data_IF_892289469251
#
_entry.id   IF_892289469251
#
_cell.length_a   1.000
_cell.length_b   1.000
_cell.length_c   1.000
_cell.angle_alpha   90.00
_cell.angle_beta   90.00
_cell.angle_gamma   90.00
#
_symmetry.space_group_name_H-M   'P 1'
#
loop_
_entity.id
_entity.type
_entity.pdbx_description
1 polymer ?
#
# COMPACT_ATOMS: atom_id res chain seq x y z
N UNK A 1 -2.94 32.28 -5.93
CA UNK A 1 -1.91 33.65 -5.55
C UNK A 1 -3.26 34.32 -5.72
N UNK A 2 -3.84 34.91 -6.52
CA UNK A 2 -5.02 35.80 -6.70
C UNK A 2 -5.78 35.76 -5.28
N UNK A 3 -6.56 34.22 -5.33
CA UNK A 3 -7.31 34.00 -3.41
C UNK A 3 -6.42 34.89 -2.29
N UNK A 4 -5.12 34.65 -2.53
CA UNK A 4 -4.64 35.21 -0.89
C UNK A 4 -4.31 37.01 -0.92
N UNK A 5 -4.73 37.65 -2.66
CA UNK A 5 -4.69 38.98 -2.71
C UNK A 5 -6.30 39.23 -2.34
N UNK A 6 -6.75 38.58 -2.80
CA UNK A 6 -8.64 38.91 -2.30
C UNK A 6 -8.75 38.37 -0.92
N UNK A 7 -7.66 38.58 -0.15
CA UNK A 7 -7.78 38.31 1.55
C UNK A 7 -8.27 36.75 1.87
N UNK A 8 -8.27 35.93 1.07
CA UNK A 8 -8.63 34.70 2.12
C UNK A 8 -7.84 33.87 2.63
N UNK A 9 -8.19 33.52 4.05
CA UNK A 9 -7.18 32.68 4.59
C UNK A 9 -6.87 31.18 3.93
N UNK A 10 -5.33 30.60 4.49
CA UNK A 10 -5.28 29.54 3.81
C UNK A 10 -6.32 27.96 3.84
N UNK A 11 -7.27 28.59 5.16
CA UNK A 11 -8.20 27.33 5.28
C UNK A 11 -9.14 27.35 4.15
N UNK A 12 -9.67 28.73 3.86
CA UNK A 12 -10.60 28.92 2.65
C UNK A 12 -10.01 28.33 1.54
N UNK A 13 -8.58 28.68 1.37
CA UNK A 13 -8.04 28.27 -0.01
C UNK A 13 -8.12 27.23 0.07
N UNK A 14 -8.10 25.80 0.88
CA UNK A 14 -7.93 24.69 1.07
C UNK A 14 -9.10 24.18 1.14
N UNK A 15 -10.59 24.48 1.94
CA UNK A 15 -11.97 24.31 1.36
C UNK A 15 -12.56 24.72 0.33
N UNK A 16 -12.37 25.76 -0.53
CA UNK A 16 -12.76 25.59 -2.00
C UNK A 16 -11.98 26.05 -3.19
N UNK A 17 -10.66 25.66 -2.72
CA UNK A 17 -10.09 25.89 -3.94
C UNK A 17 -9.64 24.18 -3.35
N UNK A 18 -8.59 23.95 -3.38
CA UNK A 18 -7.63 22.96 -3.24
C UNK A 18 -7.97 21.60 -3.01
N UNK A 19 -9.21 21.44 -2.21
CA UNK A 19 -9.73 20.47 -2.09
C UNK A 19 -10.95 20.00 -2.89
N UNK A 20 -11.40 20.88 -3.73
CA UNK A 20 -12.43 20.79 -5.12
C UNK A 20 -11.58 20.07 -6.00
N UNK A 21 -10.01 20.66 -5.97
CA UNK A 21 -9.07 20.53 -7.01
C UNK A 21 -8.57 18.92 -7.09
N UNK A 22 -8.99 18.59 -5.89
CA UNK A 22 -8.30 17.29 -5.42
C UNK A 22 -9.82 16.28 -5.69
N UNK A 23 -10.71 16.62 -6.19
CA UNK A 23 -11.87 15.95 -6.13
C UNK A 23 -11.86 14.42 -6.89
N UNK A 24 -10.86 14.72 -8.16
CA UNK A 24 -10.58 13.20 -8.82
C UNK A 24 -9.43 11.92 -7.98
N UNK A 25 -8.23 12.91 -7.48
CA UNK A 25 -7.42 12.29 -6.82
C UNK A 25 -8.18 11.38 -5.71
N UNK A 26 -9.38 12.42 -5.04
CA UNK A 26 -10.10 11.68 -3.59
C UNK A 26 -10.37 10.55 -4.30
N UNK A 27 -11.74 10.65 -5.47
CA UNK A 27 -12.36 9.68 -6.29
C UNK A 27 -11.57 8.14 -6.21
N UNK A 28 -10.44 8.93 -6.77
CA UNK A 28 -9.26 7.46 -7.24
C UNK A 28 -8.71 6.94 -6.20
N UNK A 29 -8.89 7.19 -5.31
CA UNK A 29 -8.60 7.08 -4.01
C UNK A 29 -9.41 5.97 -3.20
N UNK A 30 -10.65 6.74 -3.09
CA UNK A 30 -11.57 6.03 -2.40
C UNK A 30 -11.93 4.92 -3.09
N UNK A 31 -11.91 4.84 -4.58
CA UNK A 31 -12.13 3.70 -5.36
C UNK A 31 -11.42 2.47 -4.94
N UNK A 32 -10.08 2.75 -5.08
CA UNK A 32 -8.89 1.90 -4.51
C UNK A 32 -9.22 1.30 -3.56
N UNK A 33 -9.15 2.08 -2.35
CA UNK A 33 -9.28 2.04 -0.93
C UNK A 33 -10.67 0.81 -0.89
N UNK A 34 -11.57 1.19 -1.39
CA UNK A 34 -13.22 0.25 -1.69
C UNK A 34 -12.67 -1.07 -2.42
N UNK A 35 -11.78 -0.92 -3.15
CA UNK A 35 -11.39 -2.75 -4.15
C UNK A 35 -10.55 -3.18 -2.85
N UNK A 36 -9.88 -2.27 -2.04
CA UNK A 36 -8.75 -3.35 -1.39
C UNK A 36 -9.99 -3.37 0.46
N UNK A 37 -10.78 -2.99 0.55
CA UNK A 37 -11.56 -3.13 1.70
C UNK A 37 -12.17 -4.80 1.57
N UNK A 38 -12.83 -5.29 0.27
CA UNK A 38 -12.96 -6.17 -0.02
C UNK A 38 -12.22 -7.58 0.10
N UNK A 39 -10.59 -7.01 -0.11
CA UNK A 39 -9.23 -7.79 -0.09
C UNK A 39 -8.84 -8.27 1.20
N UNK A 40 -10.12 -7.78 2.44
CA UNK A 40 -9.21 -7.67 3.68
C UNK A 40 -9.54 -9.01 4.42
N UNK A 41 -8.66 -9.67 3.72
CA UNK A 41 -8.11 -11.33 4.64
C UNK A 41 -7.75 -11.53 6.12
N UNK A 42 -6.36 -11.09 6.09
CA UNK A 42 -5.54 -11.17 6.87
C UNK A 42 -5.86 -10.85 8.25
N UNK A 43 -6.20 -9.47 8.27
CA UNK A 43 -6.55 -8.78 9.85
C UNK A 43 -8.27 -9.06 9.95
N UNK A 44 -8.79 -9.92 9.33
CA UNK A 44 -10.06 -10.26 10.31
C UNK A 44 -10.13 -11.78 10.49
N UNK A 45 -9.18 -12.38 9.39
CA UNK A 45 -8.89 -13.51 9.92
C UNK A 45 -8.11 -14.06 11.26
N UNK A 46 -7.29 -13.13 11.60
CA UNK A 46 -6.08 -13.37 12.49
C UNK A 46 -6.58 -12.71 13.65
N UNK A 47 -7.54 -11.70 13.64
CA UNK A 47 -8.46 -10.62 14.93
C UNK A 47 -9.48 -11.86 15.29
N UNK A 48 -10.19 -12.51 14.52
CA UNK A 48 -11.62 -12.72 14.52
C UNK A 48 -11.81 -13.74 13.97
N UNK A 49 -11.31 -14.54 13.40
CA UNK A 49 -11.54 -15.82 12.45
C UNK A 49 -12.84 -15.74 11.80
N UNK A 50 -13.31 -14.80 11.82
CA UNK A 50 -15.23 -14.42 11.54
C UNK A 50 -15.82 -14.46 12.77
N UNK A 51 -15.49 -14.55 13.65
CA UNK A 51 -16.31 -14.02 14.78
C UNK A 51 -17.30 -14.67 15.42
N UNK A 52 -17.97 -14.61 16.56
CA UNK A 52 -19.18 -15.44 17.39
C UNK A 52 -20.55 -15.50 16.15
N UNK A 53 -20.88 -16.43 15.61
CA UNK A 53 -21.79 -17.10 14.80
C UNK A 53 -21.47 -16.52 13.39
N UNK A 54 -20.10 -16.09 12.54
CA UNK A 54 -19.48 -15.68 11.68
C UNK A 54 -20.04 -14.53 11.34
N UNK A 55 -20.46 -13.58 12.61
CA UNK A 55 -20.79 -12.18 12.14
C UNK A 55 -19.99 -11.50 11.67
N UNK A 56 -18.47 -11.32 11.56
CA UNK A 56 -17.57 -10.82 10.94
C UNK A 56 -16.96 -11.64 9.77
N UNK A 57 -17.23 -12.80 9.46
CA UNK A 57 -16.94 -13.36 8.12
C UNK A 57 -17.09 -12.55 7.07
N UNK A 58 -16.28 -12.55 6.61
CA UNK A 58 -15.80 -12.34 5.37
C UNK A 58 -16.09 -13.27 3.95
N UNK A 59 -16.60 -12.56 2.36
CA UNK A 59 -16.39 -13.62 1.17
C UNK A 59 -15.12 -14.38 1.27
N UNK A 60 -13.62 -13.84 1.44
CA UNK A 60 -12.54 -14.07 1.32
C UNK A 60 -12.49 -15.51 2.24
N UNK A 61 -12.62 -15.26 3.55
CA UNK A 61 -12.51 -16.34 5.13
C UNK A 61 -13.12 -17.34 4.27
N UNK A 62 -14.83 -16.64 3.92
CA UNK A 62 -15.62 -18.21 3.38
C UNK A 62 -14.92 -18.97 2.33
N UNK A 63 -14.95 -18.65 1.32
CA UNK A 63 -14.04 -19.18 0.16
C UNK A 63 -12.75 -19.98 0.27
N UNK A 64 -11.97 -19.42 1.22
CA UNK A 64 -10.75 -20.18 1.83
C UNK A 64 -11.86 -21.43 2.76
N UNK A 65 -12.63 -21.40 3.85
CA UNK A 65 -12.97 -22.04 4.45
C UNK A 65 -13.91 -23.63 4.06
N UNK A 66 -14.41 -23.37 2.82
CA UNK A 66 -15.11 -24.27 1.66
C UNK A 66 -14.03 -24.74 1.24
N UNK A 67 -13.45 -23.89 0.44
CA UNK A 67 -12.58 -24.73 -0.67
C UNK A 67 -11.17 -25.24 0.06
N UNK A 68 -10.21 -24.71 0.94
CA UNK A 68 -9.05 -25.45 1.61
C UNK A 68 -9.57 -26.08 2.55
N UNK A 69 -10.32 -25.86 3.60
CA UNK A 69 -10.47 -26.70 5.25
C UNK A 69 -11.75 -28.04 4.80
N UNK A 70 -12.68 -27.39 3.87
CA UNK A 70 -13.59 -28.53 3.60
C UNK A 70 -13.23 -29.35 2.14
N UNK A 71 -12.09 -28.99 1.44
CA UNK A 71 -11.76 -29.60 0.25
C UNK A 71 -13.08 -29.55 -0.65
N UNK A 72 -13.77 -28.96 -0.72
CA UNK A 72 -14.70 -28.42 -1.61
C UNK A 72 -14.51 -27.08 -2.54
N UNK A 73 -13.67 -27.79 -3.66
CA UNK A 73 -12.80 -26.19 -4.58
C UNK A 73 -14.06 -25.81 -5.34
N UNK A 74 -15.05 -26.27 -5.59
CA UNK A 74 -16.43 -26.16 -6.30
C UNK A 74 -16.68 -24.85 -5.78
N UNK A 75 -17.25 -24.84 -4.83
CA UNK A 75 -18.51 -24.23 -3.94
C UNK A 75 -17.64 -23.16 -3.36
N UNK A 76 -16.13 -23.45 -2.68
CA UNK A 76 -15.07 -22.11 -2.42
C UNK A 76 -14.68 -21.38 -3.57
N UNK A 77 -14.57 -21.57 -4.49
CA UNK A 77 -14.12 -21.09 -5.95
C UNK A 77 -15.53 -20.43 -6.59
N UNK A 78 -16.74 -20.72 -6.44
CA UNK A 78 -18.09 -20.08 -6.81
C UNK A 78 -18.07 -18.49 -5.94
N UNK A 79 -17.56 -18.93 -4.41
CA UNK A 79 -18.02 -17.81 -4.04
C UNK A 79 -17.09 -16.73 -3.90
N UNK A 80 -16.24 -17.00 -3.95
CA UNK A 80 -14.81 -16.11 -4.61
C UNK A 80 -15.52 -15.40 -5.92
N UNK A 81 -15.36 -16.23 -6.99
CA UNK A 81 -16.02 -15.74 -7.89
C UNK A 81 -17.61 -14.98 -7.97
N UNK A 82 -18.09 -14.64 -7.12
CA UNK A 82 -19.29 -14.31 -6.23
C UNK A 82 -19.04 -12.34 -6.61
N UNK A 83 -18.00 -12.18 -5.83
CA UNK A 83 -17.38 -10.60 -5.70
C UNK A 83 -16.67 -10.49 -6.84
N UNK A 84 -16.49 -10.81 -8.12
CA UNK A 84 -15.76 -10.60 -9.50
C UNK A 84 -16.89 -9.37 -9.69
N UNK A 85 -18.36 -9.95 -10.09
CA UNK A 85 -18.81 -8.71 -10.60
C UNK A 85 -19.21 -7.04 -9.69
N UNK A 86 -18.95 -7.54 -8.40
CA UNK A 86 -18.85 -6.09 -7.61
C UNK A 86 -17.28 -5.64 -7.93
N UNK A 87 -16.16 -6.27 -7.98
CA UNK A 87 -14.89 -5.73 -7.94
C UNK A 87 -14.85 -4.97 -9.74
N UNK A 88 -15.58 -5.73 -10.97
CA UNK A 88 -15.94 -5.23 -12.09
C UNK A 88 -16.13 -4.15 -12.40
N UNK A 89 -16.99 -3.62 -11.41
CA UNK A 89 -17.83 -2.68 -11.43
C UNK A 89 -16.72 -1.49 -11.44
N UNK A 90 -16.40 -1.52 -10.09
CA UNK A 90 -15.30 -0.33 -9.07
C UNK A 90 -14.71 -0.34 -10.02
N UNK A 91 -13.40 -1.75 -10.69
CA UNK A 91 -12.80 -1.64 -11.36
C UNK A 91 -12.86 -0.46 -13.07
N UNK A 92 -13.78 -1.27 -13.63
CA UNK A 92 -14.26 -0.55 -14.43
C UNK A 92 -14.85 0.70 -14.76
N UNK A 93 -15.12 1.60 -13.42
CA UNK A 93 -15.43 3.26 -13.03
C UNK A 93 -14.24 3.63 -12.70
N UNK A 94 -13.56 2.92 -12.15
CA UNK A 94 -12.17 3.82 -11.98
C UNK A 94 -11.26 3.47 -13.50
N UNK A 95 -11.53 2.62 -14.35
CA UNK A 95 -10.56 2.31 -15.82
C UNK A 95 -11.20 3.99 -16.37
N UNK A 96 -12.46 3.78 -16.39
CA UNK A 96 -13.27 5.22 -16.99
C UNK A 96 -12.91 6.37 -16.36
N UNK A 97 -12.27 6.40 -15.23
CA UNK A 97 -12.47 8.14 -14.86
C UNK A 97 -10.76 8.21 -15.34
N UNK A 98 -9.49 7.09 -15.36
CA UNK A 98 -8.33 7.26 -16.00
C UNK A 98 -8.51 7.07 -17.13
N UNK A 99 -8.80 7.22 -17.96
CA UNK A 99 -8.83 7.73 -19.23
C UNK A 99 -9.46 8.50 -19.83
N UNK A 100 -10.21 9.70 -19.33
CA UNK A 100 -10.91 10.63 -19.38
C UNK A 100 -10.08 12.03 -19.29
N UNK A 101 -9.07 11.89 -18.87
CA UNK A 101 -8.61 12.91 -18.84
C UNK A 101 -6.99 13.17 -20.06
N UNK A 102 -7.84 12.26 -20.94
CA UNK A 102 -6.59 12.19 -22.25
C UNK A 102 -7.81 12.47 -23.38
N UNK A 103 -9.04 13.00 -23.76
CA UNK A 103 -10.18 13.20 -24.54
C UNK A 103 -10.61 14.28 -23.89
N UNK A 104 -10.28 16.34 -24.52
CA UNK A 104 -11.35 16.76 -23.71
C UNK A 104 -12.68 17.32 -24.60
N UNK A 105 -13.66 16.18 -25.28
CA UNK A 105 -14.56 16.26 -26.19
C UNK A 105 -16.08 15.08 -25.81
N UNK A 106 -15.91 14.92 -24.72
CA UNK A 106 -16.57 13.54 -24.60
C UNK A 106 -17.91 14.52 -23.75
N UNK A 107 -19.17 13.74 -24.34
CA UNK A 107 -20.89 14.21 -24.16
C UNK A 107 -20.88 13.83 -22.57
N UNK A 108 -21.26 14.59 -21.56
CA UNK A 108 -21.91 14.04 -20.18
C UNK A 108 -22.96 12.95 -20.40
N UNK A 109 -22.39 11.95 -19.78
CA UNK A 109 -23.42 10.50 -19.29
C UNK A 109 -23.54 10.40 -17.95
N UNK A 110 -24.39 9.73 -17.64
CA UNK A 110 -25.10 9.42 -16.26
C UNK A 110 -24.09 9.25 -14.92
N UNK A 111 -23.01 8.79 -15.62
CA UNK A 111 -21.51 8.62 -14.23
C UNK A 111 -21.21 9.62 -14.12
N UNK A 112 -21.24 11.12 -15.19
CA UNK A 112 -20.75 12.38 -14.28
C UNK A 112 -22.25 12.56 -13.25
N UNK A 113 -23.01 12.20 -13.12
CA UNK A 113 -24.14 12.58 -11.90
C UNK A 113 -23.22 11.62 -10.78
N UNK A 114 -23.21 10.55 -10.78
CA UNK A 114 -22.08 9.16 -9.87
C UNK A 114 -21.60 10.38 -8.95
N UNK A 115 -20.18 10.67 -9.89
CA UNK A 115 -19.16 11.75 -10.02
C UNK A 115 -19.29 12.54 -9.37
N UNK A 116 -19.91 13.39 -9.27
CA UNK A 116 -20.79 15.19 -8.61
C UNK A 116 -21.20 14.84 -7.31
N UNK A 117 -22.39 13.52 -7.60
CA UNK A 117 -22.76 12.40 -6.22
C UNK A 117 -21.67 12.76 -5.57
N UNK A 118 -20.79 11.69 -5.85
CA UNK A 118 -19.57 11.33 -4.70
C UNK A 118 -18.77 12.38 -4.36
N UNK A 119 -18.47 13.31 -5.71
CA UNK A 119 -17.83 14.49 -4.86
C UNK A 119 -19.03 15.76 -3.97
N UNK A 120 -19.70 15.84 -4.32
CA UNK A 120 -21.03 16.06 -3.38
C UNK A 120 -20.88 15.60 -2.30
N UNK A 121 -20.92 14.09 -2.08
CA UNK A 121 -21.14 13.57 -0.54
C UNK A 121 -19.79 13.61 0.16
N UNK A 122 -18.28 13.70 -0.39
CA UNK A 122 -17.20 13.98 0.01
C UNK A 122 -16.92 15.47 0.40
N UNK A 123 -17.69 15.89 -0.39
CA UNK A 123 -17.54 17.75 0.08
C UNK A 123 -18.37 17.92 1.56
N UNK A 124 -19.90 17.11 1.48
CA UNK A 124 -20.42 17.27 2.88
C UNK A 124 -19.97 16.54 3.56
N UNK A 125 -19.03 15.67 3.99
CA UNK A 125 -18.34 14.76 4.65
C UNK A 125 -17.07 16.01 5.09
N UNK A 126 -16.52 16.72 4.08
CA UNK A 126 -15.69 17.27 4.84
C UNK A 126 -15.86 18.54 5.28
N UNK A 127 -17.14 19.02 5.04
CA UNK A 127 -17.97 20.33 5.26
C UNK A 127 -18.53 19.94 6.81
N UNK A 128 -18.75 18.88 7.15
CA UNK A 128 -19.55 18.35 8.83
C UNK A 128 -18.00 18.55 9.77
N UNK A 129 -17.10 17.87 9.02
CA UNK A 129 -15.75 17.47 9.90
C UNK A 129 -15.18 18.87 9.80
N UNK A 130 -15.05 20.11 8.90
CA UNK A 130 -14.74 21.13 8.68
C UNK A 130 -15.13 21.97 9.81
N UNK A 131 -16.42 21.92 9.95
CA UNK A 131 -17.53 22.87 10.46
C UNK A 131 -17.03 23.14 11.88
N UNK A 132 -16.92 22.13 12.86
CA UNK A 132 -16.38 22.57 14.18
C UNK A 132 -14.75 23.77 13.78
N UNK A 133 -13.87 22.90 13.35
CA UNK A 133 -12.89 23.89 13.12
C UNK A 133 -13.41 25.43 12.59
N UNK A 134 -14.23 25.26 11.79
CA UNK A 134 -14.57 27.04 11.31
C UNK A 134 -15.10 27.61 12.29
N UNK A 135 -16.18 26.92 13.21
CA UNK A 135 -16.87 27.45 14.41
C UNK A 135 -15.70 28.21 15.28
N UNK A 136 -14.31 26.77 15.91
CA UNK A 136 -13.54 27.72 16.39
C UNK A 136 -12.49 28.90 15.99
N UNK A 137 -12.18 28.89 14.80
CA UNK A 137 -11.88 29.92 13.97
C UNK A 137 -12.99 31.07 13.78
N UNK A 138 -13.86 31.22 13.85
CA UNK A 138 -14.74 32.12 14.55
C UNK A 138 -14.80 32.68 15.89
N UNK A 139 -15.18 32.11 16.86
CA UNK A 139 -14.82 32.49 17.74
C UNK A 139 -13.55 32.88 18.51
N UNK A 140 -12.16 32.34 17.75
CA UNK A 140 -11.24 32.91 18.28
C UNK A 140 -10.49 34.66 17.42
N UNK A 141 -11.52 34.94 16.03
CA UNK A 141 -11.42 36.18 15.45
C UNK A 141 -12.17 37.28 16.63
N UNK A 142 -13.78 36.93 17.37
CA UNK A 142 -14.45 37.68 18.48
C UNK A 142 -13.71 37.91 19.84
N UNK A 143 -12.82 36.95 19.86
CA UNK A 143 -11.89 37.09 21.01
C UNK A 143 -10.99 37.73 20.46
N UNK A 144 -10.32 38.20 19.37
CA UNK A 144 -9.06 38.38 19.04
C UNK A 144 -9.16 39.64 17.61
N UNK A 145 -9.34 40.44 17.88
CA UNK A 145 -10.05 41.56 16.61
C UNK A 145 -8.41 41.93 16.50
N UNK A 146 -8.80 42.10 14.61
CA UNK A 146 -7.32 42.39 14.48
C UNK A 146 -7.06 43.89 14.36
N UNK A 147 -5.76 44.16 15.17
CA UNK A 147 -5.53 45.69 14.91
C UNK A 147 -4.49 46.00 14.16
N UNK A 148 -4.14 47.06 13.84
CA UNK A 148 -3.49 47.39 12.53
C UNK A 148 -2.56 46.94 12.24
N UNK A 149 -2.34 47.00 10.54
CA UNK A 149 -1.72 46.54 9.42
C UNK A 149 -0.45 45.89 9.17
N UNK A 150 0.64 46.33 10.27
CA UNK A 150 1.72 46.58 10.04
C UNK A 150 2.77 45.80 11.12
N UNK A 151 2.50 45.83 12.06
CA UNK A 151 2.38 45.42 13.70
C UNK A 151 2.32 43.73 13.36
N UNK A 152 0.83 43.58 12.93
CA UNK A 152 0.34 42.50 12.62
C UNK A 152 0.51 41.02 12.14
N UNK A 153 1.06 41.28 11.03
CA UNK A 153 1.93 40.77 10.30
C UNK A 153 2.65 39.46 10.46
N UNK A 154 3.50 40.44 11.45
CA UNK A 154 4.92 39.70 12.11
C UNK A 154 4.51 38.46 13.11
N UNK A 155 3.33 39.22 14.09
CA UNK A 155 2.43 38.20 15.05
C UNK A 155 1.41 37.36 14.54
N UNK A 156 0.76 37.48 13.74
CA UNK A 156 0.40 36.40 12.43
C UNK A 156 1.04 35.64 11.83
N UNK A 157 2.15 35.86 11.84
CA UNK A 157 2.79 34.57 10.59
C UNK A 157 3.57 34.11 11.96
N UNK A 158 4.06 34.58 13.10
CA UNK A 158 4.97 33.80 14.07
C UNK A 158 3.45 32.82 14.91
N UNK A 159 2.12 33.42 14.90
CA UNK A 159 1.04 32.88 15.34
C UNK A 159 0.84 31.44 14.65
N UNK A 160 0.49 31.84 13.09
CA UNK A 160 0.44 30.74 12.09
C UNK A 160 1.71 30.11 12.15
N UNK A 161 3.00 29.78 12.60
CA UNK A 161 3.93 28.82 12.73
C UNK A 161 3.84 28.12 13.68
N UNK A 162 3.46 28.44 15.23
CA UNK A 162 3.48 28.22 16.33
C UNK A 162 1.91 27.21 16.37
N UNK A 163 0.82 27.35 15.74
CA UNK A 163 0.25 26.57 15.41
C UNK A 163 0.22 25.08 14.57
N UNK A 164 0.77 25.54 13.75
CA UNK A 164 1.19 24.76 12.24
C UNK A 164 2.40 23.47 13.27
N UNK A 165 3.07 24.31 14.40
CA UNK A 165 4.26 23.29 14.60
C UNK A 165 3.27 22.70 15.67
N UNK A 166 1.93 23.10 16.65
CA UNK A 166 1.58 22.28 17.58
C UNK A 166 1.03 21.44 16.69
N UNK A 167 0.41 21.50 15.67
CA UNK A 167 -0.60 20.86 14.60
C UNK A 167 0.51 19.49 14.74
N UNK A 168 1.30 19.76 13.73
CA UNK A 168 2.47 18.87 13.60
C UNK A 168 2.72 17.96 14.61
N UNK A 169 3.54 18.76 15.68
CA UNK A 169 3.85 17.47 16.63
C UNK A 169 2.64 16.77 17.59
N UNK A 170 1.11 16.66 17.11
CA UNK A 170 0.36 16.17 17.82
C UNK A 170 0.08 15.34 17.07
N UNK A 171 -0.41 15.60 15.38
CA UNK A 171 -0.01 14.20 14.22
C UNK A 171 1.17 13.67 14.80
N UNK A 172 2.53 13.82 14.32
CA UNK A 172 3.88 13.20 14.79
C UNK A 172 3.21 12.30 16.22
N UNK A 173 2.98 12.85 17.15
CA UNK A 173 2.77 11.68 18.53
C UNK A 173 2.20 11.01 17.84
N UNK A 174 0.31 11.63 17.29
CA UNK A 174 -0.53 10.70 17.24
C UNK A 174 0.04 9.61 16.06
N UNK A 175 1.08 9.70 15.17
CA UNK A 175 1.35 8.77 14.25
C UNK A 175 2.40 7.81 14.88
N UNK A 176 3.08 8.49 15.53
CA UNK A 176 4.03 7.16 16.30
C UNK A 176 3.70 6.80 17.50
N UNK A 177 2.92 7.13 18.54
CA UNK A 177 2.39 6.77 19.46
C UNK A 177 1.85 4.84 19.19
N UNK A 178 1.55 4.09 18.22
CA UNK A 178 1.46 2.52 17.94
C UNK A 178 2.68 2.35 18.29
N UNK A 179 3.86 2.72 17.77
CA UNK A 179 5.11 2.58 17.05
C UNK A 179 6.01 2.37 19.16
N UNK A 180 5.38 3.63 19.63
CA UNK A 180 6.06 3.39 20.84
C UNK A 180 5.23 2.49 21.54
N UNK A 181 3.63 2.17 21.52
CA UNK A 181 3.00 1.27 22.63
C UNK A 181 3.92 -0.30 22.06
N UNK A 182 3.86 -0.57 20.85
CA UNK A 182 4.62 -2.03 20.16
C UNK A 182 6.36 -2.35 20.82
N UNK A 183 7.07 -0.87 21.26
CA UNK A 183 8.18 -0.49 21.82
C UNK A 183 8.33 -1.11 23.08
N UNK A 184 7.22 -0.28 23.95
CA UNK A 184 7.44 -0.93 25.21
C UNK A 184 6.98 -1.82 25.69
N UNK A 185 5.80 -2.24 24.91
CA UNK A 185 5.27 -3.72 25.24
C UNK A 185 5.96 -4.73 24.90
N UNK A 186 6.76 -4.48 23.86
CA UNK A 186 7.85 -5.77 23.54
C UNK A 186 8.75 -5.86 24.61
N UNK A 187 8.86 -5.16 25.39
CA UNK A 187 10.19 -5.28 26.97
C UNK A 187 9.32 -5.61 28.49
N UNK A 188 7.83 -5.83 28.00
CA UNK A 188 6.95 -5.80 29.45
C UNK A 188 7.26 -7.27 29.46
N UNK A 189 7.04 -8.11 31.11
CA UNK A 189 6.60 -8.94 31.57
C UNK A 189 4.99 -9.74 30.86
N UNK A 190 4.61 -10.99 30.71
CA UNK A 190 3.13 -11.33 30.36
C UNK A 190 2.59 -11.05 31.58
N UNK A 191 2.92 -11.17 33.18
CA UNK A 191 1.97 -10.46 34.31
C UNK A 191 1.31 -9.26 33.71
N UNK A 192 2.30 -7.92 33.65
CA UNK A 192 2.52 -6.89 33.29
C UNK A 192 1.58 -6.54 32.48
N UNK A 193 1.71 -7.40 31.43
CA UNK A 193 0.64 -7.19 30.16
C UNK A 193 -0.75 -7.79 30.57
N UNK A 194 -0.64 -8.48 31.00
CA UNK A 194 -2.25 -8.86 31.13
C UNK A 194 -3.04 -8.65 32.17
N UNK A 195 -2.54 -8.24 33.25
CA UNK A 195 -2.78 -7.16 34.68
C UNK A 195 -2.72 -5.68 34.27
N UNK A 196 -2.53 -5.27 33.12
CA UNK A 196 -2.46 -3.59 32.58
C UNK A 196 -1.92 -3.22 33.52
N UNK A 197 -1.04 -3.41 34.30
CA UNK A 197 0.12 -2.44 35.18
C UNK A 197 1.45 -1.65 34.63
N UNK A 198 1.32 -1.08 34.67
CA UNK A 198 2.78 -0.07 34.54
C UNK A 198 2.34 0.91 33.15
N UNK A 199 1.27 0.84 33.06
CA UNK A 199 0.41 0.44 31.02
C UNK A 199 1.70 1.58 30.37
N UNK A 200 2.04 2.61 30.96
CA UNK A 200 2.63 3.72 29.61
C UNK A 200 4.19 3.10 30.34
N UNK A 201 4.79 2.67 30.53
CA UNK A 201 6.39 2.12 31.08
C UNK A 201 6.43 0.79 31.75
N UNK A 202 7.43 -0.31 30.76
CA UNK A 202 8.17 -1.57 31.85
C UNK A 202 9.01 -1.30 32.74
N UNK A 203 8.05 -1.76 33.99
CA UNK A 203 8.67 -1.74 35.72
C UNK A 203 8.30 -2.83 36.32
N UNK A 204 9.71 -3.87 36.18
CA UNK A 204 10.75 -3.48 35.53
C UNK A 204 11.06 -3.99 34.40
N UNK A 205 11.91 -3.47 33.10
CA UNK A 205 12.44 -3.86 32.19
C UNK A 205 12.57 -5.34 32.26
N UNK A 206 12.41 -5.57 31.07
CA UNK A 206 12.60 -7.54 30.64
C UNK A 206 12.52 -7.28 29.15
N UNK A 207 13.77 -8.46 29.27
CA UNK A 207 13.93 -9.13 27.38
C UNK A 207 13.17 -10.64 27.30
N UNK A 208 12.34 -10.93 28.56
CA UNK A 208 11.84 -12.10 28.17
C UNK A 208 11.07 -12.45 26.96
N UNK A 209 10.24 -11.50 26.53
CA UNK A 209 9.73 -11.82 25.27
C UNK A 209 10.72 -12.18 24.05
N UNK A 210 11.79 -11.63 23.79
CA UNK A 210 12.73 -12.08 22.85
C UNK A 210 13.22 -12.93 22.67
N UNK A 211 13.03 -13.45 24.78
CA UNK A 211 14.18 -14.80 24.57
C UNK A 211 13.33 -16.13 24.57
N UNK A 212 11.75 -15.94 24.78
CA UNK A 212 10.84 -16.51 24.14
C UNK A 212 10.71 -16.56 22.15
N UNK A 213 10.94 -15.48 22.02
CA UNK A 213 10.81 -15.57 20.66
C UNK A 213 11.95 -15.88 19.93
N UNK A 214 13.07 -16.40 20.55
CA UNK A 214 14.15 -16.81 19.81
C UNK A 214 14.89 -17.81 20.46
N UNK A 215 14.49 -18.36 21.59
CA UNK A 215 14.48 -19.76 22.27
C UNK A 215 13.41 -20.88 22.11
N UNK A 216 12.27 -20.76 22.35
CA UNK A 216 11.11 -21.06 22.11
C UNK A 216 10.33 -21.47 20.36
N UNK A 217 10.45 -20.34 19.92
CA UNK A 217 9.92 -20.17 18.41
C UNK A 217 10.86 -20.24 17.52
N UNK A 218 10.84 -21.16 16.07
CA UNK A 218 11.57 -20.99 14.93
C UNK A 218 11.43 -19.76 14.39
N UNK A 219 11.92 -18.80 15.36
CA UNK A 219 11.85 -17.63 14.60
C UNK A 219 13.05 -17.03 13.70
N UNK A 220 14.42 -17.57 13.37
CA UNK A 220 15.14 -17.42 12.58
C UNK A 220 15.11 -18.37 11.13
N UNK A 221 13.81 -19.30 11.41
CA UNK A 221 14.18 -20.02 10.24
C UNK A 221 12.38 -19.32 9.29
N UNK A 222 11.50 -18.61 10.40
CA UNK A 222 10.90 -18.10 9.72
C UNK A 222 11.26 -16.59 8.94
N UNK A 223 12.08 -16.31 9.76
CA UNK A 223 12.82 -14.63 9.11
C UNK A 223 13.30 -14.87 8.05
N UNK A 224 14.78 -16.30 7.88
CA UNK A 224 15.39 -16.61 7.00
C UNK A 224 14.92 -17.06 5.39
N UNK A 225 13.81 -18.03 6.26
CA UNK A 225 12.37 -18.61 4.75
C UNK A 225 11.52 -16.93 3.76
N UNK A 226 11.26 -16.11 4.99
CA UNK A 226 10.65 -14.85 4.32
C UNK A 226 11.43 -13.96 3.67
N UNK A 227 13.03 -13.82 4.27
CA UNK A 227 13.84 -12.72 3.54
C UNK A 227 14.50 -13.87 1.94
N UNK A 228 14.73 -14.96 2.09
CA UNK A 228 14.55 -16.10 0.76
C UNK A 228 13.59 -15.66 -0.18
N UNK A 229 12.51 -15.79 0.15
CA UNK A 229 11.29 -15.61 -0.86
C UNK A 229 10.81 -14.67 -1.37
N UNK A 230 10.83 -13.00 0.01
CA UNK A 230 11.21 -12.11 -0.63
C UNK A 230 11.99 -11.44 -1.62
N UNK A 231 13.22 -11.52 -1.15
CA UNK A 231 14.48 -11.03 -2.25
C UNK A 231 13.72 -11.70 -3.57
N UNK A 232 13.71 -13.04 -3.29
CA UNK A 232 13.92 -14.46 -5.19
C UNK A 232 12.41 -13.44 -5.49
N UNK A 233 11.30 -13.50 -5.07
CA UNK A 233 10.65 -12.97 -5.71
C UNK A 233 10.34 -11.40 -6.20
N UNK A 234 10.79 -10.66 -5.60
CA UNK A 234 11.27 -9.08 -5.76
C UNK A 234 12.30 -9.36 -7.23
N UNK A 235 13.41 -9.69 -6.94
CA UNK A 235 14.42 -9.90 -8.21
C UNK A 235 13.57 -10.32 -9.16
N UNK A 236 12.87 -11.53 -9.78
CA UNK A 236 11.97 -11.91 -10.42
C UNK A 236 10.95 -10.83 -11.43
N UNK A 237 9.97 -10.59 -10.19
CA UNK A 237 9.39 -9.40 -10.37
C UNK A 237 9.92 -7.91 -11.01
N UNK A 238 10.63 -7.69 -10.90
CA UNK A 238 11.71 -6.78 -11.30
C UNK A 238 12.01 -6.47 -12.15
N UNK A 239 12.30 -7.89 -12.84
CA UNK A 239 13.42 -8.21 -13.81
C UNK A 239 12.07 -8.62 -14.91
N UNK A 240 10.89 -8.94 -14.56
CA UNK A 240 9.53 -8.94 -15.71
C UNK A 240 9.11 -8.10 -15.48
N UNK A 241 8.85 -7.18 -14.53
CA UNK A 241 8.50 -5.84 -14.80
C UNK A 241 9.49 -4.62 -15.77
N UNK A 242 10.61 -4.57 -15.55
CA UNK A 242 11.47 -3.70 -16.46
C UNK A 242 11.39 -3.92 -18.06
N UNK A 243 11.31 -5.66 -18.05
CA UNK A 243 11.32 -5.69 -19.58
C UNK A 243 10.08 -6.07 -20.32
N UNK A 244 9.01 -5.80 -19.48
CA UNK A 244 7.69 -5.63 -19.68
C UNK A 244 6.86 -4.49 -19.71
N UNK A 245 7.93 -3.58 -19.11
CA UNK A 245 7.67 -1.89 -19.07
C UNK A 245 8.24 -1.04 -20.28
N UNK A 246 9.49 -1.59 -20.71
CA UNK A 246 9.93 -1.34 -21.57
C UNK A 246 8.81 -1.84 -22.87
N UNK A 247 9.09 -3.47 -23.09
CA UNK A 247 7.63 -3.48 -24.21
C UNK A 247 7.15 -3.17 -24.97
N UNK A 248 6.11 -2.47 -23.37
CA UNK A 248 5.10 -1.53 -23.57
C UNK A 248 5.32 0.17 -23.52
N UNK A 249 6.41 0.73 -23.43
CA UNK A 249 7.04 1.92 -23.62
C UNK A 249 7.45 2.05 -25.01
N UNK A 250 7.96 0.82 -25.39
CA UNK A 250 9.31 1.37 -26.94
C UNK A 250 8.60 0.59 -28.00
N UNK A 251 8.09 -0.68 -27.94
CA UNK A 251 7.89 -1.66 -28.60
C UNK A 251 6.06 -1.11 -29.73
N UNK A 252 5.92 -1.11 -30.91
CA UNK A 252 5.07 -0.93 -31.70
C UNK A 252 4.57 -2.55 -31.75
N UNK A 253 3.89 -2.47 -30.86
CA UNK A 253 3.07 -4.13 -31.46
C UNK A 253 0.89 -4.00 -31.45
N UNK A 254 0.75 -5.05 -31.86
CA UNK A 254 -0.83 -5.15 -32.71
C UNK A 254 -1.16 -5.24 -30.87
N UNK A 255 -2.04 -4.38 -30.35
CA UNK A 255 -3.05 -4.81 -28.87
C UNK A 255 -2.30 -4.56 -27.91
N UNK A 256 -0.89 -3.76 -27.92
CA UNK A 256 -0.63 -2.88 -26.65
C UNK A 256 -1.23 -2.04 -25.80
N UNK A 257 -2.17 -1.73 -26.30
CA UNK A 257 -3.48 -0.49 -25.34
C UNK A 257 -3.88 -1.33 -24.39
N UNK A 258 -4.61 -2.75 -25.40
CA UNK A 258 -5.07 -3.72 -24.40
C UNK A 258 -4.46 -4.92 -23.47
N UNK A 259 -3.07 -5.04 -23.99
CA UNK A 259 -2.30 -5.29 -23.32
C UNK A 259 -2.25 -4.15 -21.50
N UNK A 260 -2.04 -3.11 -21.93
CA UNK A 260 -1.87 -2.13 -20.70
C UNK A 260 -3.00 -2.20 -20.52
N UNK A 261 -4.12 -2.03 -20.61
CA UNK A 261 -5.18 -2.18 -19.73
C UNK A 261 -5.28 -3.29 -19.40
N UNK A 262 -5.07 -4.66 -19.86
CA UNK A 262 -5.35 -5.85 -19.34
C UNK A 262 -4.56 -5.86 -17.50
N UNK A 263 -3.01 -5.56 -17.86
CA UNK A 263 -2.12 -5.14 -16.90
C UNK A 263 -3.01 -4.50 -16.02
N UNK A 264 -3.50 -3.59 -16.04
CA UNK A 264 -4.36 -2.68 -15.04
C UNK A 264 -5.57 -3.04 -14.08
N UNK A 265 -6.26 -4.17 -15.23
CA UNK A 265 -7.56 -4.76 -14.53
C UNK A 265 -6.92 -5.94 -13.81
N UNK A 266 -5.68 -6.59 -14.29
CA UNK A 266 -5.28 -8.06 -13.16
C UNK A 266 -5.00 -7.39 -11.95
N UNK A 267 -4.12 -6.29 -12.45
CA UNK A 267 -3.69 -5.34 -10.57
C UNK A 267 -4.84 -5.41 -9.58
N UNK A 268 -6.13 -5.07 -10.42
CA UNK A 268 -7.13 -4.46 -9.82
C UNK A 268 -7.49 -6.10 -8.78
N UNK A 269 -7.46 -7.04 -9.51
CA UNK A 269 -7.82 -8.18 -8.89
C UNK A 269 -6.90 -8.79 -7.57
N UNK A 270 -7.93 -9.34 -6.54
CA UNK A 270 -7.56 -9.41 -5.48
C UNK A 270 -6.93 -10.22 -5.18
N UNK A 271 -6.12 -10.85 -4.22
CA UNK A 271 -5.07 -12.47 -3.93
C UNK A 271 -6.73 -12.89 -2.91
N UNK A 272 -7.67 -12.53 -2.58
CA UNK A 272 -8.46 -13.53 -1.98
C UNK A 272 -9.38 -14.23 -3.53
N UNK A 273 -9.09 -13.76 -4.55
CA UNK A 273 -10.20 -14.04 -5.63
C UNK A 273 -8.71 -15.47 -6.20
N UNK A 274 -7.67 -15.13 -5.69
CA UNK A 274 -6.38 -15.63 -6.77
C UNK A 274 -6.08 -17.01 -5.71
N UNK A 275 -6.02 -17.13 -4.96
CA UNK A 275 -5.26 -18.23 -3.96
C UNK A 275 -6.01 -19.68 -4.53
N UNK A 276 -7.05 -19.65 -4.51
CA UNK A 276 -7.68 -21.30 -4.73
C UNK A 276 -7.33 -21.26 -5.97
N UNK A 277 -7.56 -20.75 -7.39
CA UNK A 277 -6.75 -21.08 -8.73
C UNK A 277 -5.83 -21.40 -8.63
N UNK A 278 -5.12 -20.64 -7.98
CA UNK A 278 -3.66 -21.16 -7.92
C UNK A 278 -3.37 -22.26 -7.51
N UNK A 279 -3.91 -22.21 -5.99
CA UNK A 279 -3.96 -23.63 -5.09
C UNK A 279 -4.07 -24.92 -6.10
N UNK A 280 -4.75 -25.07 -6.83
CA UNK A 280 -4.97 -26.16 -8.08
C UNK A 280 -4.20 -25.91 -8.70
N UNK A 281 -3.61 -25.20 -9.63
CA UNK A 281 -2.66 -25.29 -10.38
C UNK A 281 -1.07 -25.44 -9.81
N UNK A 282 -1.09 -25.70 -8.36
CA UNK A 282 0.51 -25.48 -7.93
C UNK A 282 -0.01 -26.83 -7.63
N UNK A 283 -1.49 -27.20 -6.86
CA UNK A 283 -0.83 -28.73 -7.02
C UNK A 283 -1.07 -29.61 -7.45
N UNK A 284 -1.74 -29.05 -9.03
CA UNK A 284 -1.50 -30.12 -9.84
C UNK A 284 -0.13 -29.77 -10.51
N UNK A 285 0.46 -29.49 -10.58
CA UNK A 285 1.92 -29.19 -10.76
C UNK A 285 3.06 -29.84 -9.49
N UNK A 286 2.24 -30.43 -8.54
CA UNK A 286 3.20 -31.01 -7.32
C UNK A 286 4.29 -30.12 -6.53
N UNK A 287 4.08 -28.54 -6.87
CA UNK A 287 4.80 -27.69 -6.11
C UNK A 287 4.24 -26.95 -5.16
N UNK A 288 3.16 -27.16 -4.80
CA UNK A 288 2.40 -27.01 -3.46
C UNK A 288 3.18 -27.63 -2.14
N UNK A 289 3.04 -26.44 -1.36
CA UNK A 289 3.85 -27.12 -0.03
C UNK A 289 5.73 -27.06 -0.50
N UNK A 290 5.98 -25.93 -1.17
CA UNK A 290 7.45 -25.53 -0.94
C UNK A 290 7.80 -24.03 -1.27
N UNK A 291 9.14 -23.75 -1.16
CA UNK A 291 9.47 -22.28 -1.74
C UNK A 291 9.03 -21.61 -2.93
N UNK A 292 9.07 -23.02 -3.95
CA UNK A 292 8.30 -22.54 -5.35
C UNK A 292 7.26 -21.84 -5.51
N UNK A 293 6.24 -22.77 -4.42
CA UNK A 293 4.95 -21.97 -4.50
C UNK A 293 4.53 -20.66 -4.31
N UNK A 294 5.65 -20.45 -3.19
CA UNK A 294 5.73 -18.80 -3.19
C UNK A 294 6.25 -17.66 -4.13
N UNK A 295 7.43 -18.64 -4.69
CA UNK A 295 8.54 -18.02 -5.21
C UNK A 295 7.75 -17.50 -6.82
N UNK A 296 6.54 -18.72 -7.15
CA UNK A 296 5.78 -18.70 -8.63
C UNK A 296 4.98 -17.59 -8.36
N UNK A 297 4.16 -17.25 -7.59
CA UNK A 297 3.11 -16.73 -7.55
C UNK A 297 2.84 -15.45 -6.91
N UNK A 298 3.87 -14.92 -6.00
CA UNK A 298 3.84 -13.13 -5.39
C UNK A 298 4.19 -12.62 -6.48
N UNK A 299 5.15 -13.03 -7.91
CA UNK A 299 5.21 -11.80 -8.56
C UNK A 299 3.75 -11.95 -9.15
N UNK A 300 2.50 -12.49 -9.46
CA UNK A 300 1.42 -12.44 -10.06
C UNK A 300 0.72 -11.09 -9.52
N UNK A 301 0.70 -10.93 -8.68
CA UNK A 301 0.27 -9.79 -7.79
C UNK A 301 0.88 -8.37 -7.69
N UNK A 302 2.25 -8.33 -7.63
CA UNK A 302 3.35 -7.09 -8.34
C UNK A 302 3.42 -7.27 -9.68
N UNK A 303 3.96 -7.66 -10.15
CA UNK A 303 4.61 -7.53 -12.03
C UNK A 303 3.24 -6.49 -11.94
N UNK A 304 2.10 -6.70 -12.27
CA UNK A 304 1.06 -5.92 -13.43
C UNK A 304 1.24 -4.42 -12.90
N UNK A 305 1.20 -3.95 -11.14
CA UNK A 305 1.97 -2.76 -10.86
C UNK A 305 3.24 -2.15 -11.23
N UNK A 306 4.27 -2.81 -11.15
CA UNK A 306 5.41 -2.61 -11.50
C UNK A 306 5.63 -2.40 -12.72
N UNK A 307 5.21 -3.09 -13.51
CA UNK A 307 5.30 -3.38 -15.40
C UNK A 307 4.74 -1.86 -15.26
N UNK A 308 2.87 -1.38 -15.19
CA UNK A 308 2.83 -0.59 -15.40
C UNK A 308 3.59 1.22 -14.65
N UNK A 309 4.21 1.11 -13.73
CA UNK A 309 4.84 1.75 -13.19
C UNK A 309 5.84 2.20 -13.79
N UNK A 310 6.46 1.12 -14.32
CA UNK A 310 8.21 1.56 -14.99
C UNK A 310 7.92 1.84 -16.67
N UNK A 311 6.57 1.03 -17.31
CA UNK A 311 6.05 1.52 -18.32
C UNK A 311 5.83 3.23 -18.36
N UNK A 312 5.20 3.92 -17.16
CA UNK A 312 5.40 5.15 -17.41
C UNK A 312 6.58 6.09 -17.06
N UNK A 313 6.95 5.70 -16.55
CA UNK A 313 8.37 5.93 -16.08
C UNK A 313 9.09 5.84 -17.78
N UNK A 314 9.19 5.09 -18.07
CA UNK A 314 10.05 4.77 -19.68
C UNK A 314 9.98 5.59 -20.75
N UNK A 315 8.08 6.04 -20.69
CA UNK A 315 7.62 7.32 -21.33
C UNK A 315 8.25 8.49 -21.34
N UNK A 316 8.77 9.14 -19.89
CA UNK A 316 9.23 10.32 -19.60
C UNK A 316 10.57 10.06 -20.31
N UNK A 317 11.21 9.36 -20.42
CA UNK A 317 12.98 9.17 -20.79
C UNK A 317 12.41 9.46 -22.42
N UNK A 318 13.03 10.65 -23.16
CA UNK A 318 13.39 10.97 -23.87
C UNK A 318 13.77 9.81 -25.50
N UNK A 319 12.87 9.34 -25.74
CA UNK A 319 13.42 8.78 -27.00
C UNK A 319 14.66 8.51 -27.81
N UNK A 320 14.90 9.64 -27.71
CA UNK A 320 16.25 10.29 -29.15
C UNK A 320 17.51 9.82 -28.57
N UNK A 321 17.73 9.47 -26.65
CA UNK A 321 18.48 8.98 -26.58
C UNK A 321 19.09 7.56 -26.90
N UNK A 322 17.87 6.72 -26.64
CA UNK A 322 17.92 5.79 -27.67
C UNK A 322 18.03 5.62 -29.21
N UNK A 323 17.57 6.29 -29.66
CA UNK A 323 18.18 6.55 -31.23
C UNK A 323 19.41 6.70 -31.48
N UNK A 324 20.34 7.61 -30.39
CA UNK A 324 21.24 7.70 -30.40
C UNK A 324 22.27 6.45 -30.24
N UNK A 325 21.87 5.84 -29.37
CA UNK A 325 23.01 4.66 -29.31
C UNK A 325 22.50 3.84 -29.98
N UNK A 326 21.57 3.49 -30.74
CA UNK A 326 21.42 2.58 -32.11
C UNK A 326 22.28 3.42 -33.50
N UNK A 327 22.35 4.20 -33.29
CA UNK A 327 23.06 4.80 -34.32
C UNK A 327 24.48 5.02 -33.95
N UNK A 328 24.87 4.29 -32.86
CA UNK A 328 26.23 4.12 -32.47
C UNK A 328 26.34 2.77 -32.67
N UNK A 329 25.68 2.03 -32.98
CA UNK A 329 25.35 0.76 -33.74
C UNK A 329 25.68 -0.11 -32.35
N UNK A 330 24.68 0.42 -31.18
CA UNK A 330 23.97 -0.57 -29.73
C UNK A 330 22.93 -1.71 -30.71
N UNK A 331 22.77 -2.62 -30.34
CA UNK A 331 21.04 -3.24 -30.35
C UNK A 331 20.15 -2.94 -29.71
N UNK A 332 19.18 -3.19 -30.00
CA UNK A 332 17.58 -2.84 -28.69
C UNK A 332 17.94 -2.70 -27.45
N UNK A 333 18.16 -4.49 -26.85
CA UNK A 333 18.50 -5.10 -25.78
C UNK A 333 19.75 -3.91 -25.16
N UNK A 334 20.72 -3.74 -25.86
CA UNK A 334 21.99 -3.12 -25.36
C UNK A 334 21.49 -1.58 -24.88
N UNK A 335 20.84 -0.78 -25.93
CA UNK A 335 20.24 0.40 -25.38
C UNK A 335 19.43 0.77 -24.23
N UNK A 336 18.80 -0.68 -24.34
CA UNK A 336 17.63 -0.56 -22.59
C UNK A 336 18.65 -0.76 -21.58
N UNK A 337 19.61 -1.70 -22.01
CA UNK A 337 20.52 -2.02 -20.39
C UNK A 337 21.32 -1.16 -20.26
N UNK A 338 21.57 -0.16 -21.27
CA UNK A 338 22.95 1.06 -21.61
C UNK A 338 22.51 2.02 -20.78
N UNK A 339 21.32 2.95 -21.78
CA UNK A 339 20.78 4.23 -21.72
C UNK A 339 19.60 3.98 -21.04
N UNK A 340 18.89 2.90 -21.07
CA UNK A 340 17.44 3.19 -20.29
C UNK A 340 17.10 2.86 -18.84
N UNK A 341 17.64 1.66 -19.04
CA UNK A 341 17.73 0.99 -17.56
C UNK A 341 18.39 2.42 -16.83
N UNK A 342 19.82 2.75 -16.43
CA UNK A 342 20.31 3.61 -15.86
C UNK A 342 19.79 4.89 -15.17
N UNK A 343 19.05 5.41 -16.49
CA UNK A 343 18.27 6.81 -16.55
C UNK A 343 16.98 6.32 -15.59
N UNK A 344 16.67 5.33 -15.73
CA UNK A 344 15.12 4.67 -14.77
C UNK A 344 15.83 4.02 -13.53
N UNK A 345 17.01 3.88 -12.68
CA UNK A 345 17.20 3.89 -11.70
C UNK A 345 16.20 4.41 -10.26
N UNK A 346 15.73 5.47 -10.11
CA UNK A 346 14.90 5.63 -9.55
C UNK A 346 13.42 5.20 -9.63
N UNK A 347 13.07 4.82 -10.36
CA UNK A 347 11.88 3.51 -10.53
C UNK A 347 12.02 2.34 -10.90
N UNK A 348 13.33 2.04 -10.87
CA UNK A 348 13.58 0.38 -10.97
C UNK A 348 13.73 0.28 -9.18
N UNK A 349 14.13 1.64 -8.15
CA UNK A 349 14.27 0.95 -6.92
C UNK A 349 13.02 1.64 -6.08
N UNK A 350 12.13 2.43 -6.84
CA UNK A 350 10.67 2.26 -6.15
C UNK A 350 9.38 1.13 -6.41
N UNK A 351 10.13 0.45 -7.41
CA UNK A 351 9.51 -1.27 -8.06
C UNK A 351 9.90 -1.97 -6.83
N UNK A 352 11.18 -1.77 -6.79
CA UNK A 352 11.91 -3.25 -6.15
C UNK A 352 11.49 -2.65 -4.40
N UNK A 353 11.54 -1.06 -3.99
CA UNK A 353 10.69 -1.19 -2.45
C UNK A 353 9.66 -2.26 -2.45
N UNK A 354 9.09 -1.68 -3.29
CA UNK A 354 7.15 -1.95 -3.83
C UNK A 354 7.16 -3.65 -3.48
N UNK A 355 7.91 -4.12 -4.46
CA UNK A 355 7.62 -5.66 -4.44
C UNK A 355 8.31 -6.06 -3.21
N UNK A 356 9.68 -5.96 -2.95
CA UNK A 356 10.28 -6.37 -1.51
C UNK A 356 9.15 -5.92 -0.28
N UNK A 357 8.51 -4.87 -0.04
CA UNK A 357 7.43 -4.95 1.13
C UNK A 357 6.02 -5.44 1.18
N UNK A 358 5.64 -5.73 -0.32
CA UNK A 358 4.77 -6.31 -0.60
C UNK A 358 4.65 -8.31 -0.26
N UNK A 359 6.53 -8.84 -0.89
CA UNK A 359 6.27 -10.18 -0.95
C UNK A 359 6.80 -10.36 0.98
N UNK A 360 7.51 -9.24 1.61
CA UNK A 360 7.95 -9.39 3.17
C UNK A 360 6.09 -9.54 3.48
N UNK A 361 6.02 -9.11 3.40
CA UNK A 361 4.32 -9.08 4.39
C UNK A 361 3.41 -9.92 4.05
N UNK A 362 3.79 -10.71 3.06
CA UNK A 362 2.79 -11.58 2.23
C UNK A 362 2.30 -12.94 3.28
N UNK A 363 0.96 -12.77 3.86
CA UNK A 363 0.67 -13.92 4.32
C UNK A 363 -0.80 -14.38 3.47
N UNK A 364 -1.31 -14.34 2.98
CA UNK A 364 -2.78 -15.33 2.21
C UNK A 364 -2.20 -16.65 1.17
N UNK A 365 -1.21 -15.89 0.59
CA UNK A 365 -0.61 -17.19 -0.27
C UNK A 365 0.56 -17.97 0.44
N UNK A 366 0.70 -17.42 1.76
CA UNK A 366 1.77 -18.37 2.38
C UNK A 366 1.26 -19.30 3.62
N UNK A 367 0.22 -18.68 3.50
CA UNK A 367 -0.48 -19.06 4.44
C UNK A 367 -1.82 -20.47 3.91
N UNK A 368 -1.90 -20.41 2.80
CA UNK A 368 -2.83 -21.39 1.90
C UNK A 368 -1.81 -22.73 1.37
N UNK A 369 -0.53 -22.24 1.37
CA UNK A 369 0.11 -23.03 -0.04
C UNK A 369 1.16 -23.61 1.13
N UNK A 370 1.66 -23.30 1.78
CA UNK A 370 2.66 -23.77 2.79
C UNK A 370 2.23 -24.91 4.12
N UNK A 371 2.31 -26.12 4.49
CA UNK A 371 1.66 -26.81 5.43
C UNK A 371 2.94 -27.28 6.27
N UNK A 372 3.99 -27.15 5.77
CA UNK A 372 5.21 -27.71 6.59
C UNK A 372 6.11 -26.18 7.28
N UNK A 373 5.93 -26.69 8.35
CA UNK A 373 6.50 -25.62 9.85
C UNK A 373 8.02 -25.31 9.31
N UNK A 374 8.76 -25.95 8.66
CA UNK A 374 9.54 -25.65 8.64
C UNK A 374 10.20 -24.26 7.40
N UNK A 375 9.43 -24.80 6.28
CA UNK A 375 8.87 -24.09 5.20
C UNK A 375 8.46 -22.70 5.63
N UNK A 376 7.13 -22.30 6.78
CA UNK A 376 6.58 -21.24 7.12
C UNK A 376 7.38 -19.70 6.66
N UNK A 377 6.64 -18.73 6.03
CA UNK A 377 7.82 -17.42 6.00
C UNK A 377 7.45 -17.18 7.93
N UNK A 378 7.63 -15.74 7.82
CA UNK A 378 7.40 -14.99 9.13
C UNK A 378 6.08 -14.66 9.55
N UNK A 379 5.31 -14.02 8.93
CA UNK A 379 3.54 -13.69 9.31
C UNK A 379 3.27 -15.11 9.29
N UNK A 380 2.84 -16.43 8.53
CA UNK A 380 2.82 -17.36 8.91
C UNK A 380 2.78 -17.75 10.48
N UNK A 381 4.39 -18.16 10.55
CA UNK A 381 4.80 -18.46 11.46
C UNK A 381 4.26 -17.70 12.68
N UNK A 382 4.86 -16.35 12.47
CA UNK A 382 3.89 -15.84 14.16
C UNK A 382 2.36 -15.82 13.96
N UNK A 383 1.65 -16.13 13.30
CA UNK A 383 0.18 -16.19 13.25
C UNK A 383 0.00 -17.60 14.24
N UNK A 384 0.79 -19.07 13.88
CA UNK A 384 0.68 -20.24 14.77
C UNK A 384 0.87 -19.89 16.10
N UNK A 385 1.52 -18.81 16.28
CA UNK A 385 1.37 -18.59 17.76
C UNK A 385 0.34 -17.98 18.87
N UNK A 386 -0.82 -18.02 18.22
CA UNK A 386 -1.82 -17.21 18.10
C UNK A 386 -2.71 -18.19 18.63
N UNK A 387 -3.49 -18.80 19.62
CA UNK A 387 -3.92 -20.25 20.04
C UNK A 387 -5.40 -20.01 20.74
N UNK A 388 -6.73 -19.93 19.84
CA UNK A 388 -8.12 -19.40 19.76
C UNK A 388 -7.88 -17.59 20.32
N UNK A 389 -8.56 -17.32 21.54
CA UNK A 389 -8.75 -15.77 21.87
C UNK A 389 -7.39 -15.60 22.78
N UNK A 390 -6.45 -16.11 22.76
CA UNK A 390 -4.92 -16.54 23.18
C UNK A 390 -4.14 -15.20 22.38
N UNK A 391 -3.62 -14.21 22.35
CA UNK A 391 -2.80 -13.57 21.73
C UNK A 391 -1.44 -13.28 22.61
N UNK A 392 -0.39 -13.51 22.24
CA UNK A 392 0.93 -13.54 22.79
C UNK A 392 1.69 -12.31 22.85
N UNK A 393 0.03 -11.00 23.28
CA UNK A 393 0.81 -9.59 22.87
C UNK A 393 2.75 -9.16 22.66
N UNK A 394 3.24 -9.62 23.99
CA UNK A 394 4.64 -9.15 24.45
C UNK A 394 5.49 -9.63 23.21
N UNK A 395 5.26 -11.31 22.80
CA UNK A 395 5.93 -11.33 21.97
C UNK A 395 5.60 -11.52 20.88
N UNK A 396 4.31 -10.96 20.27
CA UNK A 396 4.06 -10.41 19.03
C UNK A 396 4.43 -8.83 18.48
N UNK A 397 4.42 -8.13 19.79
CA UNK A 397 5.12 -6.48 19.83
C UNK A 397 6.87 -7.02 19.75
N UNK A 398 7.51 -7.98 20.45
CA UNK A 398 8.89 -7.77 20.29
C UNK A 398 9.33 -8.56 18.75
N UNK A 399 8.23 -9.53 18.10
CA UNK A 399 8.70 -10.04 16.70
C UNK A 399 8.65 -8.27 15.54
N UNK A 400 7.59 -8.14 15.69
CA UNK A 400 7.15 -6.50 15.36
C UNK A 400 8.17 -5.64 15.24
N UNK A 401 8.94 -5.24 16.04
CA UNK A 401 10.49 -4.90 16.23
C UNK A 401 11.03 -5.12 15.49
N UNK A 402 11.46 -6.17 14.73
CA UNK A 402 12.59 -7.06 14.53
C UNK A 402 12.22 -7.30 12.71
N UNK A 403 10.55 -6.78 12.85
CA UNK A 403 10.10 -7.43 11.59
C UNK A 403 10.26 -6.23 10.49
N UNK A 404 10.03 -5.04 11.58
CA UNK A 404 10.26 -3.55 10.69
C UNK A 404 11.76 -3.52 10.88
N UNK A 405 12.60 -3.74 10.87
CA UNK A 405 14.40 -3.46 10.70
C UNK A 405 14.88 -3.76 8.88
N UNK A 406 14.45 -4.97 8.37
CA UNK A 406 15.00 -5.39 6.80
C UNK A 406 14.13 -3.98 5.80
N UNK A 407 12.56 -3.73 6.48
CA UNK A 407 12.09 -2.86 5.93
C UNK A 407 12.68 -1.24 6.11
N UNK A 408 13.22 -1.25 7.48
CA UNK A 408 13.87 0.30 7.44
C UNK A 408 15.42 0.38 6.90
N UNK A 409 15.61 -0.97 6.85
CA UNK A 409 17.45 -0.91 5.85
C UNK A 409 16.67 -0.77 4.64
N UNK A 410 15.81 -1.19 4.13
CA UNK A 410 15.98 -1.27 2.74
C UNK A 410 15.63 -0.10 2.39
N UNK A 411 14.71 0.90 3.00
CA UNK A 411 13.82 2.08 2.69
C UNK A 411 15.21 3.43 3.16
N UNK A 412 15.94 3.15 4.25
CA UNK A 412 17.17 4.09 4.49
C UNK A 412 18.06 3.94 3.18
N UNK A 413 18.43 2.54 2.46
CA UNK A 413 19.23 2.50 1.26
C UNK A 413 18.58 2.56 0.05
N UNK A 414 17.46 2.58 -0.04
CA UNK A 414 16.91 2.92 -1.15
C UNK A 414 16.69 4.52 -1.35
N UNK A 415 16.23 5.21 -0.51
CA UNK A 415 16.25 6.77 0.17
C UNK A 415 16.85 7.65 -0.79
N UNK A 416 18.82 7.82 -0.56
CA UNK A 416 19.56 8.44 -1.71
C UNK A 416 19.15 8.54 -2.90
N UNK A 417 18.89 7.44 -3.44
CA UNK A 417 18.94 7.36 -4.85
C UNK A 417 17.34 7.68 -5.18
N UNK A 418 16.64 7.61 -5.44
CA UNK A 418 15.48 8.46 -4.91
C UNK A 418 15.40 9.84 -4.82
N UNK A 419 16.16 10.92 -4.86
CA UNK A 419 16.22 12.01 -4.33
C UNK A 419 17.02 12.75 -5.32
N UNK A 420 17.81 11.87 -6.14
CA UNK A 420 18.95 12.08 -7.26
C UNK A 420 17.66 12.15 -8.47
N UNK A 421 16.92 11.23 -8.84
CA UNK A 421 16.21 11.48 -9.74
C UNK A 421 15.08 12.56 -9.52
N UNK A 422 14.88 12.69 -8.56
CA UNK A 422 13.88 14.02 -8.51
C UNK A 422 14.06 15.49 -9.16
N UNK A 423 15.62 16.10 -8.83
CA UNK A 423 16.49 16.86 -9.01
C UNK A 423 16.95 17.11 -10.36
N UNK A 424 16.97 15.58 -11.20
CA UNK A 424 17.47 15.84 -12.31
C UNK A 424 16.17 16.44 -13.44
N UNK A 425 15.19 16.36 -13.25
CA UNK A 425 14.01 16.60 -13.89
C UNK A 425 13.08 17.89 -13.45
N UNK A 426 13.29 18.56 -12.80
CA UNK A 426 13.13 19.82 -11.90
C UNK A 426 13.69 21.00 -12.92
N UNK A 427 14.92 21.02 -13.68
CA UNK A 427 15.46 22.20 -14.76
C UNK A 427 15.02 21.97 -16.00
N UNK A 428 13.51 21.76 -16.22
CA UNK A 428 12.77 22.35 -17.35
C UNK A 428 11.52 23.07 -16.96
N UNK A 429 11.63 24.28 -17.50
CA UNK A 429 10.14 25.23 -16.86
C UNK A 429 10.87 26.38 -15.81
#
# INVERSE_FOLDING_TARGET
>A
EASQIDGANAWQRFMNITLPGLRYVVAVATLLSTIWTFNNFETIYLLTMGGPGNVTKVYSIMAYEKAIRSLQFGPGTAIAFSLVPVLLFFILLLSRFMRRDASSDEKVVWQDRVIDGAGWLISLIFTIVAYPFQLIGRAWRAVFPAGNAKTSLRRQKRMESIVRGIALTLLLSFILFPFYWILITAFKGELQISQRADIFWPNPWTTEQFQRLFFEEPFFRWFGNSLIVSLTTTALAVVLAALGGYALARLNFRGVESMTTLLLITYLLPAALMFIPLYGILADLGVINTRWALILTYPTSMVPFATWLLMGYYRSIPIELEHAALVDGANRLQAFYRVTLPLAMPALLAVTLFAFTNAWKEFLFAFVFITNQKLMTLPVGLAQTIFGDIYPWGMLMAASLLISIPVVVFYMYGQKYMVAGLTAGSVKG
#
